data_IF_536887406602
#
_entry.id   IF_536887406602
#
_cell.length_a   1.000
_cell.length_b   1.000
_cell.length_c   1.000
_cell.angle_alpha   90.00
_cell.angle_beta   90.00
_cell.angle_gamma   90.00
#
_symmetry.space_group_name_H-M   'P 1'
#
loop_
_entity.id
_entity.type
_entity.pdbx_description
1 polymer ?
#
# COMPACT_ATOMS: atom_id res chain seq x y z
N UNK A 1 21.63 9.38 7.70
CA UNK A 1 20.32 10.18 8.16
C UNK A 1 19.34 9.00 8.73
N UNK A 2 19.02 9.66 10.47
CA UNK A 2 18.13 8.42 11.16
C UNK A 2 16.88 8.88 10.75
N UNK A 3 16.10 8.58 9.80
CA UNK A 3 14.51 8.36 9.42
C UNK A 3 13.70 8.92 10.99
N UNK A 4 13.17 9.50 11.13
CA UNK A 4 12.70 10.17 12.15
C UNK A 4 11.07 9.50 12.60
N UNK A 5 10.27 8.67 11.26
CA UNK A 5 9.51 8.27 11.61
C UNK A 5 9.43 7.15 12.47
N UNK A 6 8.12 7.33 13.60
CA UNK A 6 7.76 6.15 13.84
C UNK A 6 7.00 5.22 13.46
N UNK A 7 7.36 3.48 13.10
CA UNK A 7 6.96 3.24 12.32
C UNK A 7 6.30 1.47 12.66
N UNK A 8 4.98 1.13 12.06
CA UNK A 8 4.91 -0.33 12.05
C UNK A 8 5.07 -1.10 11.15
N UNK A 9 4.97 -2.46 11.01
CA UNK A 9 5.29 -3.59 9.86
C UNK A 9 3.51 -3.28 9.19
N UNK A 10 3.98 -3.21 7.55
CA UNK A 10 2.78 -3.26 7.05
C UNK A 10 2.06 -4.59 6.64
N UNK A 11 0.97 -4.43 6.84
CA UNK A 11 -0.20 -5.84 7.37
C UNK A 11 -1.51 -5.24 6.21
N UNK A 12 -2.02 -6.68 6.02
CA UNK A 12 -3.56 -6.25 5.01
C UNK A 12 -4.09 -5.98 5.83
N UNK A 13 -4.16 -5.57 7.00
CA UNK A 13 -5.23 -5.30 7.95
C UNK A 13 -4.93 -3.70 8.36
N UNK A 14 -3.94 -3.21 8.63
CA UNK A 14 -3.29 -1.89 9.16
C UNK A 14 -3.06 -0.95 7.58
N UNK A 15 -3.65 -1.23 6.36
CA UNK A 15 -3.26 -1.05 5.52
C UNK A 15 -4.59 -0.54 4.36
N UNK A 16 -5.79 -1.43 5.26
CA UNK A 16 -7.45 -1.38 4.58
C UNK A 16 -7.57 -0.20 4.77
N UNK A 17 -8.09 0.22 3.44
CA UNK A 17 -9.32 1.45 3.72
C UNK A 17 -10.40 0.96 4.72
N UNK A 18 -10.26 2.13 5.98
CA UNK A 18 -11.90 1.85 6.79
C UNK A 18 -12.86 2.46 6.28
N UNK A 19 -13.03 3.23 5.20
CA UNK A 19 -14.05 3.26 4.21
C UNK A 19 -13.64 2.80 2.53
N UNK A 20 -14.07 1.92 2.08
CA UNK A 20 -14.49 1.50 0.54
C UNK A 20 -15.15 1.83 -0.35
N UNK A 21 -15.01 1.40 -1.47
CA UNK A 21 -15.88 1.74 -2.37
C UNK A 21 -15.92 0.43 -3.19
N UNK A 22 -16.83 -0.14 -4.16
CA UNK A 22 -17.23 -1.33 -4.89
C UNK A 22 -18.11 -0.38 -5.63
N UNK A 23 -18.24 -1.82 -7.26
CA UNK A 23 -19.07 -1.31 -8.92
C UNK A 23 -20.69 -1.35 -7.96
N UNK A 24 -20.75 -2.46 -7.24
CA UNK A 24 -22.16 -2.26 -6.47
C UNK A 24 -22.65 -1.54 -4.96
N UNK A 25 -21.66 -0.87 -4.53
CA UNK A 25 -21.59 -0.28 -3.76
C UNK A 25 -20.77 1.32 -3.31
N UNK A 26 -21.21 2.07 -4.69
CA UNK A 26 -20.40 3.35 -4.89
C UNK A 26 -20.25 4.17 -3.60
N UNK A 27 -19.10 4.97 -3.48
CA UNK A 27 -19.18 6.25 -2.27
C UNK A 27 -18.04 6.70 -2.34
N UNK A 28 -17.43 7.72 -1.15
CA UNK A 28 -16.43 8.09 -0.71
C UNK A 28 -15.41 7.17 -0.33
N UNK A 29 -14.30 6.85 -0.48
CA UNK A 29 -12.81 6.51 0.04
C UNK A 29 -12.39 7.01 1.52
N UNK A 30 -11.78 6.47 2.32
CA UNK A 30 -11.18 7.21 3.33
C UNK A 30 -10.09 7.34 2.93
N UNK A 31 -9.18 8.23 3.50
CA UNK A 31 -7.49 8.95 3.05
C UNK A 31 -6.68 7.19 3.34
N UNK A 32 -5.56 7.35 2.09
CA UNK A 32 -4.99 5.89 2.22
C UNK A 32 -3.58 6.42 3.35
N UNK A 33 -3.27 5.39 4.05
CA UNK A 33 -2.09 5.85 5.25
C UNK A 33 -0.53 6.01 4.53
N UNK A 34 -0.03 6.94 5.10
CA UNK A 34 1.21 7.64 5.67
C UNK A 34 2.42 5.95 5.57
N UNK A 35 3.39 5.91 4.56
CA UNK A 35 4.00 4.60 4.43
C UNK A 35 5.14 5.16 3.92
N UNK A 36 6.89 4.35 4.61
CA UNK A 36 7.23 4.07 3.59
C UNK A 36 7.76 2.81 2.72
N UNK A 37 8.13 2.96 1.83
CA UNK A 37 8.17 1.53 0.54
C UNK A 37 9.80 2.05 0.40
N UNK A 38 10.38 0.86 0.26
CA UNK A 38 11.81 0.67 0.76
C UNK A 38 12.33 1.77 1.23
N UNK A 39 11.87 2.31 2.13
CA UNK A 39 12.48 3.77 2.92
C UNK A 39 12.14 5.00 2.00
N UNK A 40 11.36 4.92 0.97
CA UNK A 40 10.50 6.38 0.31
C UNK A 40 9.06 6.81 1.17
N UNK A 41 9.45 7.43 1.18
CA UNK A 41 7.81 7.69 1.39
C UNK A 41 6.81 8.08 0.67
N UNK A 42 5.48 8.13 1.58
CA UNK A 42 4.30 8.08 0.40
C UNK A 42 3.13 7.62 1.21
N UNK A 43 2.03 6.96 0.25
CA UNK A 43 0.83 7.01 0.97
C UNK A 43 0.29 5.52 0.34
N UNK A 44 -0.13 4.59 1.17
CA UNK A 44 -0.62 3.40 0.75
C UNK A 44 -2.24 2.96 1.18
N UNK A 45 -2.59 2.11 0.18
CA UNK A 45 -3.72 1.69 0.82
C UNK A 45 -4.64 -0.09 0.21
N UNK A 46 -5.19 -0.68 1.02
CA UNK A 46 -5.45 -1.93 0.35
C UNK A 46 -7.43 -1.51 0.43
N UNK A 47 -7.98 -2.31 -0.60
CA UNK A 47 -9.54 -2.45 -1.02
C UNK A 47 -9.56 -2.60 -2.58
N UNK A 48 -11.12 -2.45 -2.74
CA UNK A 48 -11.37 -2.59 -3.96
C UNK A 48 -11.30 -0.84 -4.44
N UNK A 49 -10.97 0.11 -3.78
CA UNK A 49 -10.79 1.07 -4.60
C UNK A 49 -12.07 1.67 -5.90
N UNK A 50 -13.22 1.21 -5.69
CA UNK A 50 -14.34 1.25 -6.59
C UNK A 50 -14.45 -0.20 -7.71
N UNK A 51 -13.11 -0.61 -7.71
CA UNK A 51 -12.91 -1.95 -8.62
C UNK A 51 -13.40 -3.15 -8.21
N UNK A 52 -13.52 -4.32 -9.02
CA UNK A 52 -14.48 -5.31 -8.52
C UNK A 52 -13.58 -6.47 -7.73
N UNK A 53 -12.26 -5.89 -7.38
CA UNK A 53 -11.24 -6.54 -6.38
C UNK A 53 -10.33 -5.84 -6.10
N UNK A 54 -10.16 -6.39 -4.30
CA UNK A 54 -9.02 -5.61 -3.94
C UNK A 54 -7.73 -5.75 -4.66
N UNK A 55 -6.89 -4.61 -3.71
CA UNK A 55 -5.94 -3.96 -4.64
C UNK A 55 -5.39 -3.28 -3.72
N UNK A 56 -3.61 -3.15 -3.88
CA UNK A 56 -2.87 -2.81 -2.84
C UNK A 56 -2.60 -1.56 -3.86
N UNK A 57 -2.83 -0.11 -3.34
CA UNK A 57 -2.66 0.68 -4.40
C UNK A 57 -1.28 1.64 -3.63
N UNK A 58 -0.38 2.32 -4.16
CA UNK A 58 0.91 2.96 -3.52
C UNK A 58 1.05 4.26 -4.38
N UNK A 59 1.23 5.53 -3.56
CA UNK A 59 1.91 7.09 -4.31
C UNK A 59 3.20 7.10 -3.64
N UNK A 60 4.25 7.71 -4.25
CA UNK A 60 5.31 7.81 -3.93
C UNK A 60 5.83 9.17 -3.97
N UNK A 61 6.74 9.78 -3.14
CA UNK A 61 7.42 11.20 -2.77
C UNK A 61 7.86 11.02 -4.39
N UNK A 62 8.95 9.94 -4.55
CA UNK A 62 10.16 10.00 -5.26
C UNK A 62 9.77 8.45 -6.05
N UNK A 63 10.35 8.61 -7.06
CA UNK A 63 10.32 7.22 -8.59
C UNK A 63 11.11 5.97 -7.42
N UNK A 64 10.06 5.14 -7.98
CA UNK A 64 10.66 3.83 -7.35
C UNK A 64 11.20 3.26 -8.49
N UNK A 65 12.32 2.42 -8.21
CA UNK A 65 12.45 1.81 -9.98
C UNK A 65 11.50 0.39 -10.37
N UNK A 66 10.82 -0.41 -9.48
CA UNK A 66 10.28 -1.13 -10.22
C UNK A 66 8.84 -1.34 -9.77
N UNK A 67 8.35 0.21 -8.73
CA UNK A 67 7.24 0.81 -8.74
C UNK A 67 6.50 2.01 -9.49
N UNK A 68 7.43 2.55 -10.05
CA UNK A 68 7.42 3.94 -10.54
C UNK A 68 7.20 5.18 -9.40
N UNK A 69 6.16 6.13 -9.58
CA UNK A 69 5.50 6.99 -8.76
C UNK A 69 4.34 6.55 -7.96
N UNK A 70 3.63 6.14 -9.28
CA UNK A 70 2.23 5.08 -8.32
C UNK A 70 1.94 3.22 -9.27
N UNK A 71 1.37 2.84 -7.92
CA UNK A 71 1.31 1.30 -8.30
C UNK A 71 -0.01 1.05 -7.83
N UNK A 72 -0.45 0.22 -8.47
CA UNK A 72 -1.45 -0.72 -8.02
C UNK A 72 -1.52 -2.11 -8.56
N UNK A 73 -2.21 -2.80 -7.75
CA UNK A 73 -2.12 -4.69 -8.43
C UNK A 73 -3.22 -5.15 -7.81
N UNK A 74 -3.35 -6.44 -8.23
CA UNK A 74 -4.66 -7.18 -7.70
C UNK A 74 -3.80 -8.43 -6.83
N UNK A 75 -2.85 -8.65 -7.70
CA UNK A 75 -2.02 -9.64 -7.36
C UNK A 75 -0.60 -9.03 -6.18
N UNK A 76 -1.33 -9.13 -5.03
CA UNK A 76 -0.27 -9.32 -4.13
C UNK A 76 -0.76 -10.19 -2.79
N UNK A 77 0.46 -10.04 -2.02
CA UNK A 77 0.55 -10.90 -1.01
C UNK A 77 1.31 -10.00 0.38
N UNK A 78 0.61 -10.14 1.40
CA UNK A 78 1.37 -9.88 2.61
C UNK A 78 0.99 -11.03 3.51
N UNK A 79 2.26 -12.37 3.64
CA UNK A 79 2.56 -13.22 4.60
C UNK A 79 3.39 -13.07 5.58
N UNK A 80 4.51 -12.29 5.87
CA UNK A 80 5.41 -11.68 6.22
C UNK A 80 4.75 -10.12 6.60
N UNK A 81 4.61 -9.78 7.66
CA UNK A 81 4.31 -8.29 7.86
C UNK A 81 5.36 -7.24 7.41
N UNK A 82 5.28 -6.23 6.90
CA UNK A 82 6.31 -5.33 5.89
C UNK A 82 6.96 -5.84 5.07
N UNK A 83 6.46 -6.91 4.25
CA UNK A 83 6.94 -7.55 2.77
C UNK A 83 5.81 -7.48 2.15
N UNK A 84 5.66 -7.07 1.08
CA UNK A 84 4.58 -7.20 -0.10
C UNK A 84 5.31 -7.80 -1.20
N UNK A 85 5.01 -9.35 -1.49
CA UNK A 85 4.77 -9.85 -2.89
C UNK A 85 4.15 -10.11 -3.76
N UNK A 86 4.20 -9.35 -5.33
CA UNK A 86 3.49 -9.00 -6.12
C UNK A 86 3.71 -9.77 -7.40
N UNK A 87 2.88 -9.62 -8.24
CA UNK A 87 2.92 -10.14 -9.86
C UNK A 87 2.89 -12.11 -9.35
N UNK A 88 3.48 -11.80 -10.92
CA UNK A 88 4.02 -13.73 -10.67
C UNK A 88 5.64 -14.01 -11.01
N UNK A 89 6.36 -12.95 -11.19
CA UNK A 89 7.90 -13.13 -10.91
C UNK A 89 8.38 -13.33 -9.78
N UNK A 90 8.07 -13.01 -8.69
CA UNK A 90 9.11 -13.44 -7.13
C UNK A 90 9.35 -11.79 -6.84
N UNK A 91 8.60 -10.75 -7.60
CA UNK A 91 9.08 -9.11 -6.69
C UNK A 91 8.42 -9.56 -5.47
N UNK A 92 9.38 -8.37 -5.02
CA UNK A 92 8.57 -7.78 -2.95
C UNK A 92 9.76 -6.52 -3.33
N UNK A 93 8.60 -5.62 -2.68
CA UNK A 93 9.21 -4.82 -1.10
C UNK A 93 8.69 -4.54 -0.34
N UNK A 94 9.61 -4.05 0.68
CA UNK A 94 8.83 -3.39 1.82
C UNK A 94 8.16 -2.44 2.32
N UNK A 95 7.16 -2.51 3.07
CA UNK A 95 6.34 -1.16 3.55
C UNK A 95 6.07 -1.84 5.02
N UNK A 96 6.12 -0.13 5.58
CA UNK A 96 6.11 0.13 7.08
C UNK A 96 5.00 1.23 6.68
N UNK A 97 4.02 1.16 7.53
CA UNK A 97 3.04 2.06 7.87
C UNK A 97 3.69 2.99 9.34
N UNK A 98 3.52 4.21 8.95
CA UNK A 98 4.25 5.29 9.57
C UNK A 98 2.82 5.70 10.67
N UNK A 99 3.31 5.64 11.94
CA UNK A 99 2.47 5.67 13.18
C UNK A 99 2.92 7.09 14.24
N UNK A 100 2.58 8.19 14.04
CA UNK A 100 2.94 9.53 14.84
C UNK A 100 4.15 9.61 15.07
#
# INVERSE_FOLDING_TARGET
MSNRFKTEPGTEHNLRLSQDATPFSPGELSDPYPVLVDGIRGLASIGSHGAYSDRIYIALEEEHPDLGREFGTKYFLIDEPGVVKWGHEGKSFTIEKIIE
#
